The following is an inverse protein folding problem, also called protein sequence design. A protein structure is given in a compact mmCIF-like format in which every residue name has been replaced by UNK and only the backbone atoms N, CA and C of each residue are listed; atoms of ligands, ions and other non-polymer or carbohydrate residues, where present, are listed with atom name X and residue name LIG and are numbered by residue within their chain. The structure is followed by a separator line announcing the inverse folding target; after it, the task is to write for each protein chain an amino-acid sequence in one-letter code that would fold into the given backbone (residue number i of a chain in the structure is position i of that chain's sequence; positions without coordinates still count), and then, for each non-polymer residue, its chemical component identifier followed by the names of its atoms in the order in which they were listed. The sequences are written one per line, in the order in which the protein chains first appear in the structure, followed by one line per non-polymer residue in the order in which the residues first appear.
data_IF_361921940758
#
_entry.id   IF_361921940758
#
_cell.length_a   1.000
_cell.length_b   1.000
_cell.length_c   1.000
_cell.angle_alpha   90.00
_cell.angle_beta   90.00
_cell.angle_gamma   90.00
#
_symmetry.space_group_name_H-M   'P 1'
#
loop_
_entity.id
_entity.type
_entity.pdbx_description
1 polymer ?
#
# COMPACT_ATOMS: atom_id res chain seq x y z
N UNK A 1 18.59 69.37 -3.56
CA UNK A 1 17.17 68.76 -3.97
C UNK A 1 17.29 67.72 -5.14
N UNK A 2 16.32 67.29 -4.89
CA UNK A 2 15.90 66.88 -5.97
C UNK A 2 16.22 66.54 -7.65
N UNK A 3 17.09 65.50 -8.51
CA UNK A 3 16.60 63.28 -7.95
C UNK A 3 16.99 62.76 -9.01
N UNK A 4 16.92 61.20 -9.11
CA UNK A 4 16.01 60.76 -9.63
C UNK A 4 16.38 61.14 -11.03
N UNK A 5 16.27 60.21 -12.22
CA UNK A 5 17.09 58.75 -12.44
C UNK A 5 17.59 58.42 -13.59
N UNK A 6 18.43 57.39 -14.24
CA UNK A 6 17.86 56.15 -13.96
C UNK A 6 19.69 55.29 -14.83
N UNK A 7 19.06 53.62 -14.15
CA UNK A 7 20.13 52.68 -14.99
C UNK A 7 19.81 52.24 -16.09
N UNK A 8 20.76 52.14 -16.81
CA UNK A 8 20.75 50.67 -18.23
C UNK A 8 21.67 49.76 -17.82
N UNK A 9 21.92 48.97 -17.53
CA UNK A 9 23.18 47.65 -17.84
C UNK A 9 23.20 46.87 -19.09
N UNK A 10 23.61 46.70 -19.82
CA UNK A 10 24.01 46.00 -20.73
C UNK A 10 25.49 45.52 -21.21
N UNK A 11 25.80 44.47 -20.61
CA UNK A 11 27.05 44.19 -20.75
C UNK A 11 27.34 42.34 -21.16
N UNK A 12 27.96 42.68 -22.89
CA UNK A 12 28.50 41.69 -23.19
C UNK A 12 29.80 40.67 -22.60
N UNK A 13 29.17 39.46 -22.41
CA UNK A 13 30.51 38.46 -21.37
C UNK A 13 30.36 37.63 -22.17
N UNK A 14 31.47 37.72 -23.61
CA UNK A 14 32.04 36.71 -24.30
C UNK A 14 33.73 36.44 -23.25
N UNK A 15 33.80 35.12 -23.45
CA UNK A 15 35.33 34.31 -23.11
C UNK A 15 35.28 34.62 -21.71
N UNK A 16 34.97 33.18 -20.91
CA UNK A 16 35.17 33.20 -19.49
C UNK A 16 35.93 31.52 -20.04
N UNK A 17 37.47 32.04 -20.04
CA UNK A 17 38.38 30.72 -20.18
C UNK A 17 38.36 29.72 -18.91
N UNK A 18 37.42 28.96 -18.87
CA UNK A 18 37.35 27.81 -18.04
C UNK A 18 38.99 26.91 -18.29
N UNK A 19 39.58 26.93 -17.59
CA UNK A 19 40.90 26.08 -17.58
C UNK A 19 41.05 24.55 -18.06
N UNK A 20 41.36 23.81 -18.81
CA UNK A 20 41.31 22.55 -19.08
C UNK A 20 40.94 21.86 -18.15
N UNK A 21 41.89 21.56 -16.93
CA UNK A 21 41.75 20.76 -15.55
C UNK A 21 40.12 20.30 -15.78
N UNK A 22 39.34 21.93 -15.44
CA UNK A 22 38.14 21.77 -15.33
C UNK A 22 37.32 20.66 -16.15
N UNK A 23 37.30 20.47 -17.42
CA UNK A 23 36.79 20.64 -18.27
C UNK A 23 37.23 18.37 -18.38
N UNK A 24 38.60 18.05 -17.93
CA UNK A 24 38.94 16.60 -17.68
C UNK A 24 38.31 16.58 -16.27
N UNK A 25 38.11 16.90 -15.25
CA UNK A 25 37.64 16.67 -14.00
C UNK A 25 35.90 16.00 -14.15
N UNK A 26 35.44 16.78 -15.50
CA UNK A 26 34.04 16.28 -16.16
C UNK A 26 33.70 15.37 -16.73
N UNK A 27 35.03 14.77 -17.45
CA UNK A 27 35.16 13.89 -18.31
C UNK A 27 35.71 12.25 -17.31
N UNK A 28 36.29 12.60 -16.63
CA UNK A 28 36.75 11.50 -15.46
C UNK A 28 35.90 11.15 -14.60
N UNK A 29 34.40 11.90 -14.94
CA UNK A 29 33.05 11.45 -13.60
C UNK A 29 32.56 10.32 -14.53
N UNK A 30 33.16 9.69 -15.24
CA UNK A 30 33.00 8.41 -15.84
C UNK A 30 32.45 7.56 -14.73
N UNK A 31 31.03 6.62 -14.34
CA UNK A 31 30.63 5.35 -13.61
C UNK A 31 30.90 6.52 -12.30
N UNK A 32 29.97 7.44 -11.89
CA UNK A 32 29.34 7.62 -10.37
C UNK A 32 29.07 6.13 -9.72
N UNK A 33 30.00 5.42 -9.12
CA UNK A 33 29.33 4.35 -8.62
C UNK A 33 28.06 4.82 -7.68
N UNK A 34 27.19 4.36 -8.24
CA UNK A 34 25.91 4.68 -7.68
C UNK A 34 25.92 3.96 -6.22
N UNK A 35 25.71 4.73 -4.81
CA UNK A 35 25.56 4.57 -3.93
C UNK A 35 24.57 3.62 -3.11
N UNK A 36 24.96 2.60 -2.52
CA UNK A 36 23.38 1.76 -2.45
C UNK A 36 22.77 1.82 -1.67
N UNK A 37 22.59 3.07 -0.83
CA UNK A 37 21.17 3.64 -0.09
C UNK A 37 20.61 4.63 -1.42
N UNK A 38 21.72 5.07 -2.56
CA UNK A 38 21.00 6.02 -3.22
C UNK A 38 20.01 5.22 -4.01
N UNK A 39 20.51 4.05 -4.46
CA UNK A 39 19.65 2.76 -5.39
C UNK A 39 18.56 2.00 -4.57
N UNK A 40 18.80 1.76 -3.59
CA UNK A 40 17.99 1.55 -2.74
C UNK A 40 16.52 2.58 -1.82
N UNK A 41 17.15 3.98 -1.98
CA UNK A 41 16.21 4.71 -2.19
C UNK A 41 15.15 5.32 -3.90
N UNK A 42 15.91 4.96 -4.26
CA UNK A 42 15.37 5.44 -5.64
C UNK A 42 14.31 3.89 -6.24
N UNK A 43 14.70 2.68 -5.86
CA UNK A 43 13.71 1.66 -6.30
C UNK A 43 12.63 1.33 -5.28
N UNK A 44 12.44 1.38 -4.15
CA UNK A 44 11.77 0.99 -2.87
C UNK A 44 10.57 1.80 -2.81
N UNK A 45 10.87 3.70 -2.79
CA UNK A 45 10.04 4.43 -2.01
C UNK A 45 10.45 5.70 -2.92
N UNK A 46 9.24 6.05 -4.13
CA UNK A 46 9.19 7.31 -4.56
C UNK A 46 9.06 7.99 -4.31
N UNK A 47 10.05 9.62 -4.83
CA UNK A 47 10.64 10.38 -3.63
C UNK A 47 10.05 11.66 -3.76
N UNK A 48 9.11 11.61 -2.72
CA UNK A 48 8.48 12.31 -2.03
C UNK A 48 9.58 13.60 -1.29
N UNK A 49 9.92 14.63 -1.78
CA UNK A 49 11.24 15.14 -0.74
C UNK A 49 10.64 15.99 0.01
N UNK A 50 10.78 14.80 0.94
CA UNK A 50 10.26 15.17 2.45
C UNK A 50 11.60 16.05 3.17
N UNK A 51 11.16 17.63 3.97
CA UNK A 51 12.21 18.40 4.57
C UNK A 51 12.86 17.97 5.58
N UNK A 52 13.60 17.29 5.82
CA UNK A 52 14.77 17.14 6.60
C UNK A 52 15.25 15.44 6.92
N UNK A 53 16.38 15.35 7.28
CA UNK A 53 17.15 13.42 7.36
C UNK A 53 16.34 12.64 8.26
N UNK A 54 14.79 12.93 8.09
CA UNK A 54 13.84 11.58 9.03
C UNK A 54 14.10 10.17 8.39
N UNK A 55 14.25 10.11 7.22
CA UNK A 55 14.11 8.74 6.91
C UNK A 55 16.16 7.96 7.45
N UNK A 56 16.64 9.23 7.86
CA UNK A 56 18.43 8.86 8.38
C UNK A 56 18.37 8.98 9.74
N UNK A 57 16.97 9.50 10.57
CA UNK A 57 16.80 9.42 12.04
C UNK A 57 16.41 8.20 12.59
N UNK A 58 15.04 7.76 11.92
CA UNK A 58 13.96 6.35 12.11
C UNK A 58 13.74 5.58 11.39
N UNK A 59 14.10 3.89 11.67
CA UNK A 59 14.02 3.05 11.38
C UNK A 59 12.19 3.10 10.57
N UNK A 60 12.32 2.30 9.15
CA UNK A 60 11.66 2.29 8.08
C UNK A 60 10.18 1.26 8.84
N UNK A 61 9.10 1.57 9.16
CA UNK A 61 7.46 1.26 10.24
C UNK A 61 6.90 0.16 8.85
N UNK A 62 6.78 0.32 7.40
CA UNK A 62 6.42 -0.74 6.65
C UNK A 62 6.52 -1.78 7.10
N UNK A 63 7.98 -2.63 7.45
CA UNK A 63 7.53 -3.92 7.92
C UNK A 63 7.11 -4.26 9.05
N UNK A 64 6.62 -3.28 9.73
CA UNK A 64 5.51 -3.21 11.03
C UNK A 64 4.35 -3.69 10.77
N UNK A 65 3.89 -2.68 9.80
CA UNK A 65 2.38 -2.91 8.85
C UNK A 65 2.49 -4.25 8.26
N UNK A 66 3.59 -4.53 7.31
CA UNK A 66 3.40 -5.68 6.64
C UNK A 66 3.52 -7.10 7.67
N UNK A 67 4.33 -7.35 8.71
CA UNK A 67 3.84 -8.02 9.59
C UNK A 67 2.54 -8.66 10.70
N UNK A 68 1.95 -7.09 10.63
CA UNK A 68 0.63 -6.93 11.01
C UNK A 68 -0.25 -7.52 9.97
N UNK A 69 0.07 -7.29 8.50
CA UNK A 69 -1.12 -7.76 7.58
C UNK A 69 -0.75 -8.98 7.55
N UNK A 70 0.41 -9.44 7.09
CA UNK A 70 0.22 -11.12 6.74
C UNK A 70 0.01 -12.33 7.63
N UNK A 71 0.28 -12.15 9.04
CA UNK A 71 -0.26 -12.93 10.08
C UNK A 71 -2.07 -12.62 10.57
N UNK A 72 -2.38 -11.65 10.26
CA UNK A 72 -4.17 -11.40 9.81
C UNK A 72 -4.47 -12.28 8.85
N UNK A 73 -4.01 -12.21 7.63
CA UNK A 73 -4.45 -12.29 5.95
C UNK A 73 -4.16 -13.88 6.03
N UNK A 74 -3.07 -14.54 6.25
CA UNK A 74 -2.92 -15.92 6.02
C UNK A 74 -3.78 -16.43 6.78
N UNK A 75 -3.97 -16.56 7.67
CA UNK A 75 -4.78 -17.72 8.28
C UNK A 75 -6.45 -17.38 8.45
N UNK A 76 -6.51 -16.56 8.12
CA UNK A 76 -7.89 -16.40 7.63
C UNK A 76 -8.20 -16.82 6.18
N UNK A 77 -7.45 -16.26 5.37
CA UNK A 77 -7.76 -17.23 4.03
C UNK A 77 -7.46 -18.62 4.45
N UNK A 78 -6.95 -19.68 5.19
CA UNK A 78 -6.99 -20.60 5.86
C UNK A 78 -8.07 -20.92 5.97
N UNK A 79 -9.10 -20.25 6.70
CA UNK A 79 -9.98 -20.26 7.32
C UNK A 79 -11.11 -20.39 6.50
N UNK A 80 -11.50 -19.34 5.03
CA UNK A 80 -12.18 -19.13 4.44
C UNK A 80 -12.37 -20.67 3.01
N UNK A 81 -11.12 -20.75 3.19
CA UNK A 81 -10.78 -22.06 2.24
C UNK A 81 -11.29 -23.60 3.01
N UNK A 82 -11.12 -23.53 4.33
CA UNK A 82 -12.00 -24.54 5.00
C UNK A 82 -10.84 -25.58 5.22
N UNK A 83 -9.06 -24.89 5.57
CA UNK A 83 -8.19 -26.12 5.56
C UNK A 83 -7.67 -26.51 6.63
N UNK A 84 -7.61 -28.05 6.64
CA UNK A 84 -7.85 -28.57 8.10
C UNK A 84 -9.32 -28.81 8.68
N UNK A 85 -10.33 -28.32 8.27
CA UNK A 85 -11.36 -28.10 9.09
C UNK A 85 -11.54 -26.42 10.03
N UNK A 86 -11.09 -25.85 9.08
CA UNK A 86 -10.91 -24.75 10.05
C UNK A 86 -12.12 -24.09 9.24
N UNK A 87 -12.94 -22.58 9.37
CA UNK A 87 -14.07 -22.10 8.70
C UNK A 87 -14.26 -20.90 10.47
N UNK A 88 -15.46 -20.72 10.05
CA UNK A 88 -16.53 -20.08 11.09
C UNK A 88 -16.08 -18.50 10.48
N UNK A 89 -16.27 -18.36 9.79
CA UNK A 89 -15.45 -17.08 8.92
C UNK A 89 -14.51 -16.42 9.86
N UNK A 90 -13.33 -17.33 9.99
CA UNK A 90 -12.36 -17.05 11.11
C UNK A 90 -12.43 -16.33 12.17
N UNK A 91 -13.51 -16.70 13.04
CA UNK A 91 -13.93 -16.53 14.46
C UNK A 91 -12.18 -16.69 15.36
N UNK A 92 -11.86 -17.69 15.62
CA UNK A 92 -10.41 -18.29 15.86
C UNK A 92 -9.47 -16.80 15.16
N UNK A 93 -9.30 -16.09 14.15
CA UNK A 93 -8.35 -15.26 14.04
C UNK A 93 -8.82 -13.43 14.97
N UNK A 94 -9.87 -13.72 15.87
CA UNK A 94 -10.38 -12.50 16.33
C UNK A 94 -9.31 -11.47 17.22
N UNK A 95 -8.18 -12.52 17.83
CA UNK A 95 -7.52 -11.77 18.68
C UNK A 95 -6.04 -11.18 17.88
N UNK A 96 -5.72 -11.91 16.50
CA UNK A 96 -4.46 -11.57 15.78
C UNK A 96 -5.45 -10.29 14.53
N UNK A 97 -6.95 -10.07 14.27
CA UNK A 97 -7.81 -8.93 13.75
C UNK A 97 -7.35 -7.69 14.65
N UNK A 98 -7.33 -7.92 16.23
CA UNK A 98 -6.87 -6.77 17.15
C UNK A 98 -6.10 -6.66 17.08
N UNK A 99 -4.91 -7.21 16.99
CA UNK A 99 -3.37 -6.72 17.66
C UNK A 99 -2.54 -7.03 16.57
N UNK A 100 -2.73 -7.88 15.46
CA UNK A 100 -1.89 -8.00 13.93
C UNK A 100 -2.34 -7.02 13.13
N UNK A 101 -3.20 -7.24 12.63
CA UNK A 101 -4.19 -6.21 11.75
C UNK A 101 -4.36 -5.18 11.89
N UNK A 102 -4.95 -5.30 13.19
CA UNK A 102 -5.37 -3.96 13.65
C UNK A 102 -4.03 -3.03 14.11
N UNK A 103 -4.10 -2.82 15.41
CA UNK A 103 -2.86 -2.48 16.15
C UNK A 103 -1.40 -1.76 15.13
N UNK A 104 -0.75 -3.06 15.30
CA UNK A 104 0.81 -2.83 14.52
C UNK A 104 0.42 -2.15 12.92
N UNK A 105 -0.90 -2.61 12.38
CA UNK A 105 -1.12 -1.46 10.62
C UNK A 105 -1.65 -0.26 11.22
N UNK A 106 -2.48 -0.27 12.74
CA UNK A 106 -2.44 1.14 12.98
C UNK A 106 -1.29 2.44 13.48
N UNK A 107 0.21 1.57 14.03
CA UNK A 107 0.79 2.09 14.69
C UNK A 107 2.43 2.44 13.62
N UNK A 108 2.03 1.32 12.55
CA UNK A 108 2.88 1.67 11.24
C UNK A 108 2.78 2.88 10.89
N UNK A 109 0.94 2.73 10.46
CA UNK A 109 0.40 3.83 9.44
C UNK A 109 0.46 5.22 9.82
N UNK A 110 0.61 5.30 11.47
CA UNK A 110 1.06 6.95 12.26
C UNK A 110 2.42 6.94 12.02
N UNK A 111 3.01 6.46 12.21
CA UNK A 111 4.85 6.02 11.64
C UNK A 111 5.11 6.69 10.24
N UNK A 112 4.53 6.02 8.94
CA UNK A 112 4.52 6.63 7.71
C UNK A 112 4.04 7.86 7.81
N UNK A 113 3.22 8.62 8.38
CA UNK A 113 2.58 10.21 8.69
C UNK A 113 3.52 11.03 8.85
N UNK A 114 4.59 10.79 10.09
CA UNK A 114 5.74 10.98 10.43
C UNK A 114 6.85 10.62 9.23
N UNK A 115 6.95 9.99 8.75
CA UNK A 115 8.06 10.29 7.30
C UNK A 115 7.63 10.81 5.57
N UNK A 116 6.19 11.31 6.06
CA UNK A 116 5.88 12.00 4.69
C UNK A 116 5.37 11.17 3.67
N UNK A 117 5.33 9.79 4.13
CA UNK A 117 5.29 8.53 3.14
C UNK A 117 3.23 8.81 3.01
N UNK A 118 2.74 8.93 2.73
CA UNK A 118 1.05 9.48 2.06
C UNK A 118 0.42 8.24 1.91
N UNK A 119 1.26 7.65 1.17
CA UNK A 119 0.20 6.69 0.41
C UNK A 119 0.15 5.30 1.11
N UNK A 120 1.86 4.77 1.81
CA UNK A 120 1.45 3.74 2.98
C UNK A 120 0.98 4.27 4.03
N UNK A 121 0.85 5.39 4.66
CA UNK A 121 -0.01 5.68 5.45
C UNK A 121 -1.67 5.50 5.70
N UNK A 122 -2.35 6.23 4.21
CA UNK A 122 -2.90 5.80 4.05
C UNK A 122 -3.98 4.40 3.47
N UNK A 123 -2.57 3.38 3.53
CA UNK A 123 -3.27 2.32 2.96
C UNK A 123 -3.13 1.66 4.25
N UNK A 124 -1.99 1.52 5.24
CA UNK A 124 -1.88 0.84 6.61
C UNK A 124 -2.83 1.31 7.47
N UNK A 125 -3.43 2.90 7.85
CA UNK A 125 -4.40 3.14 8.30
C UNK A 125 -5.60 2.60 8.15
N UNK A 126 -6.27 2.63 6.82
CA UNK A 126 -7.55 1.71 6.25
C UNK A 126 -7.48 0.25 6.11
N UNK A 127 -6.32 -0.23 6.53
CA UNK A 127 -6.38 -1.78 6.03
C UNK A 127 -6.36 -1.88 8.13
N UNK A 128 -5.58 -1.18 9.08
CA UNK A 128 -5.67 -1.28 10.31
C UNK A 128 -7.15 -0.51 11.24
N UNK A 129 -8.15 0.25 10.31
CA UNK A 129 -9.34 0.30 10.26
C UNK A 129 -10.09 -0.92 9.84
N UNK A 130 -9.81 -1.14 9.03
CA UNK A 130 -10.59 -3.17 8.15
C UNK A 130 -10.58 -3.84 8.99
N UNK A 131 -9.49 -4.59 9.76
CA UNK A 131 -9.85 -5.54 10.98
C UNK A 131 -9.97 -5.38 11.80
N UNK A 132 -10.13 -4.37 12.63
CA UNK A 132 -10.59 -4.39 13.57
C UNK A 132 -11.59 -3.75 13.67
N UNK A 133 -12.24 -3.34 12.38
CA UNK A 133 -13.86 -3.38 12.16
C UNK A 133 -14.35 -4.51 11.84
N UNK A 134 -13.61 -5.57 11.50
CA UNK A 134 -13.70 -7.25 11.47
C UNK A 134 -13.62 -7.71 12.91
N UNK A 135 -12.68 -7.81 13.67
CA UNK A 135 -12.92 -8.24 14.56
C UNK A 135 -13.65 -7.75 16.27
N UNK A 136 -14.53 -6.75 15.74
CA UNK A 136 -15.34 -5.91 16.19
C UNK A 136 -16.83 -6.11 15.78
N UNK A 137 -17.20 -6.68 14.40
CA UNK A 137 -18.36 -7.11 13.94
C UNK A 137 -18.42 -8.58 14.54
N UNK A 138 -17.18 -9.44 15.04
CA UNK A 138 -17.35 -10.79 15.13
C UNK A 138 -17.46 -10.69 17.26
N UNK A 139 -17.52 -9.48 17.75
CA UNK A 139 -17.59 -9.30 19.54
C UNK A 139 -19.26 -9.37 19.86
N UNK A 140 -19.74 -10.38 20.55
CA UNK A 140 -20.72 -9.77 21.13
C UNK A 140 -20.98 -8.82 21.78
N UNK A 141 -20.21 -7.94 22.07
CA UNK A 141 -19.98 -6.97 22.99
C UNK A 141 -20.47 -5.65 22.11
N UNK A 142 -20.15 -5.55 20.83
CA UNK A 142 -20.97 -4.65 19.90
C UNK A 142 -21.92 -4.75 19.16
N UNK A 143 -22.59 -6.08 19.37
CA UNK A 143 -23.82 -6.96 18.89
C UNK A 143 -24.49 -6.54 17.38
N UNK A 144 -23.34 -6.29 16.69
CA UNK A 144 -23.37 -5.94 15.22
C UNK A 144 -24.10 -6.73 14.38
N UNK A 145 -24.09 -8.17 14.87
CA UNK A 145 -24.84 -9.03 14.12
C UNK A 145 -25.89 -9.71 14.56
N UNK A 146 -26.00 -9.64 16.57
CA UNK A 146 -26.89 -10.11 17.48
C UNK A 146 -28.46 -8.86 17.15
N UNK A 147 -27.70 -7.73 16.94
CA UNK A 147 -29.20 -6.80 16.35
C UNK A 147 -30.06 -7.23 15.55
N UNK A 148 -30.09 -8.41 14.81
CA UNK A 148 -30.09 -9.32 13.81
C UNK A 148 -31.18 -10.03 13.82
N UNK A 149 -30.89 -10.24 15.36
CA UNK A 149 -31.44 -11.65 15.77
C UNK A 149 -32.01 -11.79 17.41
N UNK A 150 -32.18 -10.45 18.08
CA UNK A 150 -32.82 -10.53 19.38
C UNK A 150 -31.99 -10.30 20.11
N UNK A 151 -30.89 -10.11 20.00
CA UNK A 151 -29.58 -10.39 21.14
C UNK A 151 -28.39 -11.08 20.07
N UNK A 152 -28.99 -12.75 19.99
CA UNK A 152 -28.16 -13.40 19.35
C UNK A 152 -27.32 -13.31 18.59
N UNK A 153 -25.90 -12.95 18.89
CA UNK A 153 -24.58 -12.76 18.05
C UNK A 153 -24.66 -13.90 17.22
N UNK A 154 -24.56 -15.00 17.22
CA UNK A 154 -24.21 -16.27 16.80
C UNK A 154 -25.41 -16.60 15.57
N UNK A 155 -26.46 -16.31 15.89
CA UNK A 155 -27.46 -16.58 15.20
C UNK A 155 -27.48 -15.37 13.77
N UNK A 156 -27.29 -14.03 14.86
CA UNK A 156 -27.18 -12.89 13.81
C UNK A 156 -26.39 -13.22 12.28
N UNK A 157 -24.98 -13.44 13.03
CA UNK A 157 -24.08 -13.63 11.87
C UNK A 157 -24.53 -14.18 10.80
N UNK A 158 -25.73 -15.56 10.83
CA UNK A 158 -26.37 -16.01 9.24
C UNK A 158 -27.19 -15.75 9.15
N UNK A 159 -27.92 -14.28 9.84
CA UNK A 159 -28.96 -13.40 9.26
C UNK A 159 -29.18 -13.21 7.95
N UNK A 160 -30.12 -13.01 7.18
CA UNK A 160 -30.31 -12.40 5.79
C UNK A 160 -29.94 -11.11 5.76
N UNK A 161 -30.43 -9.95 7.05
CA UNK A 161 -30.40 -8.78 7.17
C UNK A 161 -28.83 -8.70 7.27
N UNK A 162 -28.31 -9.00 8.41
CA UNK A 162 -26.66 -9.03 8.87
C UNK A 162 -25.43 -9.39 7.67
N UNK A 163 -26.00 -10.53 6.66
CA UNK A 163 -25.20 -10.53 5.36
C UNK A 163 -25.10 -9.81 4.30
N UNK A 164 -26.15 -9.29 4.40
CA UNK A 164 -26.88 -8.34 2.96
C UNK A 164 -25.80 -6.84 3.27
N UNK A 165 -26.38 -6.40 4.69
CA UNK A 165 -25.52 -5.23 4.95
C UNK A 165 -24.47 -5.77 5.07
N UNK A 166 -23.54 -6.46 5.77
CA UNK A 166 -22.02 -6.51 5.80
C UNK A 166 -21.63 -6.29 4.30
N UNK A 167 -21.81 -7.39 3.27
CA UNK A 167 -21.26 -7.22 1.73
C UNK A 167 -21.42 -5.88 1.42
N UNK A 168 -21.92 -5.40 1.59
CA UNK A 168 -22.09 -3.59 1.18
C UNK A 168 -20.33 -2.80 1.79
N UNK A 169 -20.00 -3.27 2.76
CA UNK A 169 -18.85 -2.94 3.83
C UNK A 169 -17.36 -3.25 2.70
N UNK A 170 -17.58 -4.70 2.77
CA UNK A 170 -16.80 -5.42 1.20
C UNK A 170 -16.70 -4.93 0.00
N UNK A 171 -17.89 -4.54 -0.40
CA UNK A 171 -17.67 -3.79 -1.76
C UNK A 171 -16.90 -2.77 -1.84
N UNK A 172 -17.31 -1.71 -1.10
CA UNK A 172 -16.84 -0.59 -0.89
C UNK A 172 -15.41 -1.11 -0.56
N UNK A 173 -14.98 -1.09 0.68
CA UNK A 173 -13.32 -1.88 0.69
C UNK A 173 -13.03 -2.54 -0.66
N UNK A 174 -13.52 -3.20 -1.81
CA UNK A 174 -13.19 -3.95 -2.62
C UNK A 174 -12.69 -2.79 -3.64
N UNK A 175 -14.06 -1.65 -3.58
CA UNK A 175 -14.16 -0.03 -4.19
C UNK A 175 -12.48 0.87 -3.97
N UNK A 176 -12.07 1.05 -2.67
CA UNK A 176 -11.16 1.31 -2.32
C UNK A 176 -9.80 0.95 -2.47
N UNK A 177 -9.55 -0.58 -2.54
CA UNK A 177 -9.06 -1.43 -2.92
C UNK A 177 -8.59 -1.02 -4.09
N UNK A 178 -9.08 -0.96 -5.16
CA UNK A 178 -9.26 -0.25 -6.58
C UNK A 178 -8.83 1.21 -7.15
N UNK A 179 -9.36 1.96 -6.13
CA UNK A 179 -8.22 3.53 -6.41
C UNK A 179 -7.15 2.91 -5.63
N UNK A 180 -6.47 2.42 -4.66
CA UNK A 180 -5.21 1.57 -4.42
C UNK A 180 -4.06 1.00 -5.24
N UNK A 181 -5.07 0.05 -6.32
CA UNK A 181 -4.68 -0.28 -7.12
C UNK A 181 -4.21 0.37 -8.54
N UNK A 182 -4.77 1.48 -8.34
CA UNK A 182 -4.28 2.21 -9.91
C UNK A 182 -3.34 2.81 -8.91
N UNK A 183 -2.95 3.44 -7.86
CA UNK A 183 -2.73 4.49 -7.46
C UNK A 183 -1.10 3.62 -7.59
N UNK A 184 -0.80 2.51 -6.98
CA UNK A 184 0.34 1.18 -7.16
C UNK A 184 1.03 1.25 -8.47
N UNK A 185 0.61 1.32 -9.71
CA UNK A 185 1.34 1.24 -10.62
C UNK A 185 2.42 2.34 -10.67
N UNK A 186 2.57 3.54 -9.91
CA UNK A 186 3.50 4.02 -9.93
C UNK A 186 4.60 3.69 -8.30
N UNK A 187 4.31 2.59 -7.86
CA UNK A 187 5.08 1.99 -6.84
C UNK A 187 5.84 1.10 -6.90
N UNK A 188 5.25 -0.32 -7.16
CA UNK A 188 6.37 -1.35 -7.08
C UNK A 188 5.35 -2.20 -7.49
N UNK A 189 5.62 -3.63 -8.39
CA UNK A 189 4.85 -4.44 -9.17
C UNK A 189 3.93 -5.17 -7.91
N UNK A 190 4.51 -6.03 -6.99
CA UNK A 190 4.18 -6.52 -5.89
C UNK A 190 2.83 -6.07 -4.86
N UNK A 191 3.13 -4.45 -5.22
CA UNK A 191 1.81 -3.89 -4.39
C UNK A 191 0.97 -3.82 -5.56
N UNK A 192 1.61 -3.35 -6.67
CA UNK A 192 0.11 -3.44 -7.51
C UNK A 192 -0.52 -5.08 -7.95
N UNK A 193 -0.47 -6.04 -7.99
CA UNK A 193 -0.91 -7.69 -7.44
C UNK A 193 -1.85 -7.70 -6.17
N UNK A 194 -0.54 -7.25 -5.44
CA UNK A 194 -1.70 -7.02 -3.86
C UNK A 194 -3.09 -6.64 -4.06
N UNK A 195 -2.87 -5.58 -4.63
CA UNK A 195 -4.02 -4.73 -4.22
C UNK A 195 -5.20 -5.19 -6.06
N UNK A 196 -4.60 -5.94 -6.94
CA UNK A 196 -5.71 -6.63 -8.00
C UNK A 196 -5.84 -7.66 -7.43
N UNK A 197 -5.37 -8.49 -6.63
CA UNK A 197 -6.03 -9.73 -6.28
C UNK A 197 -6.75 -9.40 -5.07
N UNK A 198 -6.65 -8.21 -4.10
CA UNK A 198 -7.62 -7.82 -3.12
C UNK A 198 -9.00 -7.41 -3.45
N UNK A 199 -9.34 -7.02 -4.64
CA UNK A 199 -10.24 -6.08 -5.24
C UNK A 199 -11.19 -7.62 -5.49
N UNK A 200 -10.77 -8.52 -6.37
CA UNK A 200 -11.20 -9.95 -6.92
C UNK A 200 -11.69 -10.42 -5.46
N UNK A 201 -11.02 -10.66 -4.95
CA UNK A 201 -11.09 -11.39 -3.03
C UNK A 201 -12.35 -10.70 -2.46
N UNK A 202 -12.43 -9.47 -2.30
CA UNK A 202 -13.27 -8.62 -1.60
C UNK A 202 -14.71 -8.90 -1.96
N UNK A 203 -15.06 -8.45 -3.78
CA UNK A 203 -16.06 -8.60 -4.32
C UNK A 203 -16.22 -9.94 -4.58
N UNK A 204 -15.48 -11.00 -4.46
CA UNK A 204 -16.03 -12.80 -4.35
C UNK A 204 -16.97 -12.93 -3.04
N UNK A 205 -15.81 -11.88 -2.00
CA UNK A 205 -16.51 -12.39 -0.58
C UNK A 205 -17.97 -11.59 -0.14
N UNK A 206 -17.61 -10.77 -0.82
CA UNK A 206 -19.02 -9.72 -0.72
C UNK A 206 -20.29 -10.50 -1.45
N UNK A 207 -20.18 -11.03 -3.01
CA UNK A 207 -20.60 -12.03 -3.44
C UNK A 207 -21.42 -13.34 -2.44
N UNK A 208 -20.25 -13.90 -1.87
CA UNK A 208 -20.88 -14.90 -0.62
C UNK A 208 -21.55 -14.50 -0.06
N UNK A 209 -21.49 -13.31 0.52
CA UNK A 209 -21.84 -12.72 1.78
C UNK A 209 -23.91 -12.57 1.20
N UNK A 210 -24.16 -11.93 0.21
CA UNK A 210 -25.07 -11.66 -0.54
C UNK A 210 -25.90 -13.22 -0.82
N UNK A 211 -25.09 -14.09 -1.79
CA UNK A 211 -25.67 -15.62 -1.60
C UNK A 211 -26.43 -16.45 -0.34
N UNK A 212 -25.26 -15.97 0.93
CA UNK A 212 -25.92 -16.46 1.83
C UNK A 212 -26.93 -16.01 2.50
N UNK A 213 -27.07 -14.19 2.10
CA UNK A 213 -28.41 -13.70 2.46
C UNK A 213 -29.60 -14.34 1.55
N UNK A 214 -29.28 -14.81 0.52
CA UNK A 214 -29.98 -15.36 -0.46
C UNK A 214 -30.79 -17.04 -0.01
N UNK A 215 -29.80 -17.57 0.86
CA UNK A 215 -30.04 -19.31 1.53
C UNK A 215 -29.21 -19.86 0.86
N UNK A 216 -28.51 -19.32 -0.21
CA UNK A 216 -27.66 -20.52 -1.20
C UNK A 216 -26.56 -20.57 -0.59
N UNK A 217 -26.83 -21.23 0.46
CA UNK A 217 -25.43 -21.75 1.32
C UNK A 217 -24.26 -22.53 0.43
N UNK A 218 -24.88 -23.00 -0.42
CA UNK A 218 -23.71 -24.15 -1.38
C UNK A 218 -22.88 -23.29 -2.34
N UNK A 219 -23.00 -22.09 -2.99
CA UNK A 219 -22.60 -21.44 -3.56
C UNK A 219 -22.21 -20.61 -2.79
N UNK A 220 -22.97 -19.74 -1.72
CA UNK A 220 -22.03 -19.18 -0.58
C UNK A 220 -20.54 -19.58 -0.54
N UNK A 221 -20.58 -20.78 0.38
CA UNK A 221 -19.11 -21.74 0.68
C UNK A 221 -18.33 -21.67 -0.60
N UNK A 222 -19.04 -21.81 -1.86
CA UNK A 222 -17.75 -22.27 -3.02
C UNK A 222 -17.12 -20.41 -3.74
N UNK A 223 -18.15 -19.63 -3.44
CA UNK A 223 -17.76 -18.18 -3.64
C UNK A 223 -16.88 -17.80 -2.27
N UNK A 224 -17.19 -17.58 -0.83
CA UNK A 224 -15.83 -18.02 0.30
C UNK A 224 -15.04 -18.31 0.29
N UNK A 225 -15.04 -19.91 -0.44
CA UNK A 225 -13.58 -20.85 -0.51
C UNK A 225 -12.78 -20.15 -1.75
N UNK A 226 -13.31 -19.61 -2.49
CA UNK A 226 -12.69 -19.05 -4.21
C UNK A 226 -11.96 -17.57 -3.47
N UNK A 227 -12.46 -16.76 -2.48
CA UNK A 227 -12.33 -15.27 -1.97
C UNK A 227 -10.79 -15.63 -1.37
N UNK A 228 -11.02 -17.23 -0.43
CA UNK A 228 -10.28 -17.02 0.56
C UNK A 228 -9.08 -17.87 -0.31
N UNK A 229 -8.83 -18.46 -1.89
CA UNK A 229 -7.74 -18.30 -2.17
C UNK A 229 -7.26 -17.39 -3.11
N UNK A 230 -8.06 -16.45 -3.19
CA UNK A 230 -7.11 -15.17 -3.75
C UNK A 230 -6.59 -13.99 -2.95
N UNK A 231 -7.11 -14.52 -1.58
CA UNK A 231 -6.48 -13.52 -0.26
C UNK A 231 -5.27 -14.48 0.10
N UNK A 232 -5.18 -15.65 -0.32
CA UNK A 232 -4.01 -16.61 0.29
C UNK A 232 -2.86 -15.96 -0.91
N UNK A 233 -3.31 -16.00 -1.72
CA UNK A 233 -2.47 -15.41 -3.14
C UNK A 233 -2.00 -13.57 -2.87
N UNK A 234 -2.65 -13.13 -2.18
CA UNK A 234 -2.42 -12.09 -1.54
C UNK A 234 -1.32 -11.58 -0.58
N UNK A 235 -1.98 -12.81 0.33
CA UNK A 235 -0.82 -12.89 1.48
C UNK A 235 0.94 -13.57 1.31
N UNK A 236 0.85 -13.96 0.25
CA UNK A 236 1.93 -14.48 -0.45
C UNK A 236 2.66 -13.69 -0.56
N UNK A 237 2.21 -12.43 -1.52
CA UNK A 237 3.12 -11.78 -2.01
C UNK A 237 2.81 -10.57 -0.67
N UNK A 238 2.26 -10.55 0.38
CA UNK A 238 2.61 -9.99 1.28
C UNK A 238 3.82 -10.36 2.07
N UNK A 239 3.87 -11.92 1.78
CA UNK A 239 5.00 -12.27 2.70
C UNK A 239 6.33 -12.06 2.08
N UNK A 240 6.30 -11.96 0.41
CA UNK A 240 7.22 -11.44 -0.21
C UNK A 240 8.10 -10.23 0.03
N UNK A 241 7.07 -9.16 0.08
CA UNK A 241 7.50 -8.10 0.15
C UNK A 241 8.18 -7.94 1.76
N UNK A 242 7.56 -8.74 2.65
CA UNK A 242 7.92 -8.45 4.00
C UNK A 242 9.48 -9.00 4.33
N UNK A 243 9.63 -10.45 3.79
CA UNK A 243 11.11 -10.58 3.57
C UNK A 243 11.85 -10.06 2.88
N UNK A 244 11.46 -9.21 1.60
CA UNK A 244 12.63 -7.87 0.68
C UNK A 244 12.97 -7.26 1.81
N UNK A 245 11.67 -6.41 2.21
CA UNK A 245 11.95 -5.63 3.50
C UNK A 245 12.98 -5.46 4.89
N UNK A 246 12.69 -7.09 5.27
CA UNK A 246 13.63 -7.09 6.39
C UNK A 246 14.99 -7.60 6.15
N UNK A 247 14.98 -8.73 5.02
CA UNK A 247 16.89 -8.35 4.38
C UNK A 247 17.33 -7.21 4.20
N UNK A 248 16.39 -6.56 3.71
CA UNK A 248 17.15 -5.13 3.47
C UNK A 248 17.46 -4.31 5.06
N UNK A 249 16.97 -4.19 5.98
CA UNK A 249 16.93 -4.16 6.73
C UNK A 249 18.39 -4.19 7.63
N UNK A 250 18.75 -5.53 7.71
CA UNK A 250 19.89 -6.28 8.10
C UNK A 250 21.01 -6.41 7.27
N UNK A 251 21.36 -5.54 5.91
CA UNK A 251 22.23 -5.37 5.19
C UNK A 251 22.30 -6.47 4.67
N UNK A 252 21.30 -7.27 4.53
CA UNK A 252 21.36 -9.04 3.95
C UNK A 252 21.91 -9.13 2.56
N UNK A 253 22.81 -10.04 1.94
CA UNK A 253 23.53 -10.07 0.73
C UNK A 253 22.78 -10.61 -0.50
N UNK A 254 21.21 -10.36 -0.35
CA UNK A 254 20.39 -10.85 -1.33
C UNK A 254 19.36 -9.70 -1.26
N UNK A 255 19.14 -8.96 -2.50
CA UNK A 255 18.40 -8.19 -2.60
C UNK A 255 17.12 -9.04 -3.31
N UNK A 256 16.02 -8.57 -3.14
CA UNK A 256 14.90 -9.69 -3.72
C UNK A 256 13.87 -8.51 -4.60
N UNK A 257 14.06 -9.12 -6.51
CA UNK A 257 13.76 -7.87 -6.42
C UNK A 257 11.67 -7.75 -6.67
N UNK A 258 11.81 -6.50 -6.03
CA UNK A 258 10.10 -5.98 -6.27
C UNK A 258 9.66 -5.84 -7.55
N UNK A 259 10.29 -4.94 -8.29
CA UNK A 259 10.28 -4.44 -9.84
C UNK A 259 9.63 -3.01 -9.37
N UNK A 260 10.49 -1.63 -9.59
CA UNK A 260 9.89 -0.65 -9.32
C UNK A 260 9.14 -0.27 -10.80
N UNK A 261 8.22 0.73 -10.46
CA UNK A 261 7.06 1.15 -11.96
C UNK A 261 7.12 2.65 -12.40
N UNK A 262 7.21 3.04 -11.03
CA UNK A 262 7.72 4.70 -11.26
C UNK A 262 8.11 4.86 -12.49
N UNK A 263 9.05 4.29 -13.37
CA UNK A 263 9.79 4.71 -14.51
C UNK A 263 9.13 4.51 -15.61
N UNK A 264 7.90 3.47 -15.64
CA UNK A 264 6.98 3.12 -16.24
C UNK A 264 6.01 3.78 -16.54
N UNK A 265 5.37 4.80 -15.67
CA UNK A 265 4.26 5.91 -15.96
C UNK A 265 5.11 7.12 -15.43
N UNK A 266 5.64 8.06 -16.30
CA UNK A 266 6.06 9.27 -16.15
C UNK A 266 5.34 10.05 -15.34
N UNK A 267 6.30 10.53 -14.46
CA UNK A 267 5.65 11.51 -13.00
C UNK A 267 4.47 12.71 -13.47
N UNK A 268 4.04 13.20 -13.01
CA UNK A 268 3.41 14.84 -13.18
C UNK A 268 4.13 15.70 -13.47
N UNK A 269 5.37 15.71 -12.13
CA UNK A 269 6.77 16.83 -12.39
C UNK A 269 7.37 16.79 -13.52
N UNK A 270 7.51 15.28 -14.21
CA UNK A 270 8.31 14.91 -15.38
C UNK A 270 7.30 15.27 -16.77
N UNK A 271 5.67 14.89 -17.03
CA UNK A 271 5.34 15.85 -17.53
C UNK A 271 5.10 17.34 -17.75
N UNK A 272 5.39 17.69 -16.65
CA UNK A 272 5.50 19.40 -16.84
C UNK A 272 6.94 19.54 -17.19
N UNK A 273 8.00 18.89 -17.00
CA UNK A 273 9.22 19.09 -17.49
C UNK A 273 9.88 19.21 -18.71
N UNK A 274 8.53 18.94 -19.89
CA UNK A 274 8.61 18.81 -20.79
C UNK A 274 7.88 20.15 -22.10
N UNK A 275 8.73 21.46 -21.55
CA UNK A 275 8.02 22.66 -22.44
C UNK A 275 8.05 21.77 -24.07
N UNK A 276 7.48 22.68 -24.85
CA UNK A 276 7.12 22.02 -26.35
C UNK A 276 8.50 22.43 -27.22
N UNK A 277 8.82 21.26 -27.91
CA UNK A 277 10.00 21.08 -29.19
C UNK A 277 9.04 21.45 -30.27
N UNK A 278 8.28 22.89 -30.37
CA UNK A 278 8.42 23.24 -31.72
C UNK A 278 7.95 24.70 -31.70
N UNK A 279 8.26 25.23 -32.37
CA UNK A 279 7.87 27.19 -33.17
C UNK A 279 9.34 27.20 -33.74
N UNK A 280 9.72 27.08 -34.43
CA UNK A 280 10.64 27.19 -35.90
C UNK A 280 11.21 28.54 -35.67
N UNK A 281 12.48 28.60 -36.29
CA UNK A 281 13.33 29.77 -36.68
C UNK A 281 12.84 30.36 -37.72
N UNK A 282 12.82 31.73 -37.67
CA UNK A 282 12.82 32.63 -38.77
C UNK A 282 13.57 33.68 -38.25
#
# INVERSE_FOLDING_TARGET
MSGIQRDHAGTDLASANLPAEHVERLRTAGSVAIDPRLFEELYLSPHNVVKGNLRKTFGNPTPLALVGFILCLTPFSCDLMGWRGAGGNGAAGTATYFFYGGLLMIIGSVLEFFLGNTFPFVVFGSFGAFWLSYGGTLQPFYNAAGAYAGGNQGVGLSSAGFTNSFAFFLLFFAFLNFIYMIASIRTNVVFFFIFFFLVITMTIIAGSFWQAGQGNASFAMTLQKTGGGFAFVVSMLGWYLFTAQILLAVDFPMVLPVGDLSTVVNGRSGRIAEPGVSTESA
#
